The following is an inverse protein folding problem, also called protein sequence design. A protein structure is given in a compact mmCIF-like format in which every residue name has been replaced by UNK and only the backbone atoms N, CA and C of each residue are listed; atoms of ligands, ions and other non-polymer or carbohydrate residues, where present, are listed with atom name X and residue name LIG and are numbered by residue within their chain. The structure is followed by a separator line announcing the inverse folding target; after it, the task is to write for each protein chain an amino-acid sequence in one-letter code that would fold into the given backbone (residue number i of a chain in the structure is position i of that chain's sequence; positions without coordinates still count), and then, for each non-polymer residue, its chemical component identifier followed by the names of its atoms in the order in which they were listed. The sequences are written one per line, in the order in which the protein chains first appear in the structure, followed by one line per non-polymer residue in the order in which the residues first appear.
data_IF_963342098670
#
_entry.id   IF_963342098670
#
_cell.length_a   1.000
_cell.length_b   1.000
_cell.length_c   1.000
_cell.angle_alpha   90.00
_cell.angle_beta   90.00
_cell.angle_gamma   90.00
#
_symmetry.space_group_name_H-M   'P 1'
#
loop_
_entity.id
_entity.type
_entity.pdbx_description
1 polymer ?
#
# COMPACT_ATOMS: atom_id res chain seq x y z
N UNK A 1 1.61 -11.20 7.83
CA UNK A 1 1.70 -10.56 8.57
C UNK A 1 0.51 -9.30 8.15
N UNK A 2 -0.37 -9.19 8.68
CA UNK A 2 -1.13 -7.83 8.23
C UNK A 2 -1.34 -6.72 8.68
N UNK A 3 -1.22 -5.86 7.82
CA UNK A 3 -0.74 -4.20 8.16
C UNK A 3 -1.48 -3.60 7.55
N UNK A 4 -1.94 -2.37 8.32
CA UNK A 4 -2.88 -1.58 7.61
C UNK A 4 -2.09 -0.51 7.05
N UNK A 5 -1.51 -0.37 6.00
CA UNK A 5 -0.31 0.64 4.94
C UNK A 5 -0.93 2.34 4.95
N UNK A 6 -2.13 2.68 5.06
CA UNK A 6 -2.43 3.69 4.92
C UNK A 6 -1.71 5.21 5.35
N UNK A 7 -1.02 4.92 6.42
CA UNK A 7 -0.10 5.92 6.77
C UNK A 7 1.15 5.86 5.53
N UNK A 8 1.42 4.97 5.19
CA UNK A 8 2.21 4.79 4.31
C UNK A 8 1.81 5.59 2.67
N UNK A 9 0.73 5.62 2.48
CA UNK A 9 0.12 6.21 1.17
C UNK A 9 0.28 6.91 0.16
N UNK A 10 0.17 8.36 1.32
CA UNK A 10 0.86 9.14 0.26
C UNK A 10 1.86 9.37 -0.23
N UNK A 11 3.06 8.65 0.28
CA UNK A 11 4.35 8.43 0.22
C UNK A 11 4.46 7.93 -1.26
N UNK A 12 3.80 6.39 -1.10
CA UNK A 12 3.56 5.59 -2.28
C UNK A 12 3.24 5.90 -3.41
N UNK A 13 1.69 6.63 -3.22
CA UNK A 13 1.01 7.75 -4.28
C UNK A 13 1.87 8.93 -5.11
N UNK A 14 3.14 9.65 -4.09
CA UNK A 14 3.46 10.87 -4.91
C UNK A 14 4.76 9.80 -5.22
N UNK A 15 5.42 8.86 -5.22
CA UNK A 15 6.56 7.99 -5.74
C UNK A 15 5.69 7.66 -7.20
N UNK A 16 4.96 6.84 -7.24
CA UNK A 16 4.15 6.33 -8.57
C UNK A 16 3.72 7.48 -9.39
N UNK A 17 3.28 8.84 -9.14
CA UNK A 17 3.10 9.62 -10.30
C UNK A 17 3.98 9.87 -10.62
N UNK A 18 5.18 10.17 -9.60
CA UNK A 18 6.13 10.51 -10.32
C UNK A 18 7.61 9.62 -10.93
N UNK A 19 7.29 8.59 -10.68
CA UNK A 19 8.18 7.25 -11.43
C UNK A 19 7.42 6.45 -12.71
N UNK A 20 6.45 6.21 -12.05
CA UNK A 20 5.25 5.26 -13.20
C UNK A 20 4.59 6.00 -13.78
N UNK A 21 4.72 7.46 -13.91
CA UNK A 21 3.71 8.50 -14.92
C UNK A 21 2.36 8.27 -14.64
N UNK A 22 1.72 7.61 -13.12
CA UNK A 22 0.10 6.97 -12.81
C UNK A 22 0.13 6.26 -14.16
N UNK A 23 -1.31 5.99 -14.18
CA UNK A 23 -1.58 4.72 -14.85
C UNK A 23 -1.61 5.11 -16.48
N UNK A 24 -1.20 5.76 -17.44
CA UNK A 24 -0.50 6.62 -18.46
C UNK A 24 0.45 5.16 -18.90
N UNK A 25 1.52 4.58 -17.99
CA UNK A 25 2.86 4.30 -18.41
C UNK A 25 2.67 2.81 -18.40
N UNK A 26 2.30 2.20 -17.38
CA UNK A 26 2.54 0.77 -17.52
C UNK A 26 1.28 0.13 -16.68
N UNK A 27 -0.10 0.64 -16.85
CA UNK A 27 -0.69 -0.68 -16.32
C UNK A 27 -0.42 -1.09 -15.43
N UNK A 28 0.22 -1.21 -14.53
CA UNK A 28 0.50 -1.60 -13.12
C UNK A 28 -0.06 -0.34 -11.70
N UNK A 29 -0.84 -1.07 -11.03
CA UNK A 29 -1.15 0.01 -9.94
C UNK A 29 -0.10 -0.01 -8.95
N UNK A 30 -0.64 0.75 -7.77
CA UNK A 30 0.64 0.61 -6.84
C UNK A 30 0.89 -0.67 -6.01
N UNK A 31 -0.76 -1.26 -6.25
CA UNK A 31 -0.93 -3.15 -5.68
C UNK A 31 -0.18 -3.96 -6.29
N UNK A 32 0.06 -3.71 -7.58
CA UNK A 32 0.97 -4.56 -8.37
C UNK A 32 2.43 -4.75 -8.03
N UNK A 33 2.57 -3.45 -7.73
CA UNK A 33 4.05 -3.16 -7.42
C UNK A 33 4.18 -3.61 -6.24
N UNK A 34 3.54 -3.43 -4.97
CA UNK A 34 3.60 -3.82 -3.87
C UNK A 34 3.73 -5.23 -3.77
N UNK A 35 2.72 -5.89 -4.62
CA UNK A 35 3.02 -7.23 -4.54
C UNK A 35 4.10 -7.82 -5.00
N UNK A 36 4.77 -6.98 -6.01
CA UNK A 36 6.10 -7.69 -6.64
C UNK A 36 6.86 -7.51 -5.97
N UNK A 37 7.30 -6.37 -5.57
CA UNK A 37 8.18 -5.82 -5.01
C UNK A 37 8.53 -6.02 -3.31
N UNK A 38 7.44 -6.66 -2.64
CA UNK A 38 7.81 -7.40 -1.15
C UNK A 38 6.73 -8.72 -1.00
N UNK A 39 6.24 -8.58 -1.72
CA UNK A 39 5.55 -10.05 -2.02
C UNK A 39 4.18 -10.35 -1.04
N UNK A 40 4.11 -8.76 -1.06
CA UNK A 40 2.76 -8.36 -0.24
C UNK A 40 1.53 -8.38 -0.72
N UNK A 41 0.69 -9.17 -0.54
CA UNK A 41 -0.98 -9.23 -0.84
C UNK A 41 -2.01 -8.29 -0.67
N UNK A 42 -2.76 -7.32 -1.61
CA UNK A 42 -4.17 -6.65 -0.62
C UNK A 42 -5.44 -7.74 -0.43
N UNK A 43 -5.35 -7.35 1.28
CA UNK A 43 -6.61 -7.91 1.91
C UNK A 43 -8.18 -7.01 1.79
N UNK A 44 -7.51 -6.00 2.03
CA UNK A 44 -8.92 -4.96 2.39
C UNK A 44 -8.31 -3.68 1.61
N UNK A 45 -9.46 -2.61 1.35
CA UNK A 45 -9.33 -1.85 0.69
C UNK A 45 -10.53 -1.09 1.01
N UNK A 46 -10.75 -0.25 1.77
CA UNK A 46 -12.29 0.74 1.58
C UNK A 46 -12.13 1.29 2.91
N UNK A 47 -13.31 1.31 3.71
CA UNK A 47 -13.45 2.35 4.35
C UNK A 47 -14.20 1.95 5.31
N UNK A 48 -13.68 1.86 6.73
CA UNK A 48 -14.40 0.67 7.83
C UNK A 48 -14.98 1.86 9.09
N UNK A 49 -15.80 2.12 9.94
CA UNK A 49 -16.37 2.55 10.66
C UNK A 49 -17.93 3.21 11.15
N UNK A 50 -18.27 3.68 12.24
CA UNK A 50 -19.19 4.35 11.88
C UNK A 50 -19.79 5.40 11.74
N UNK A 51 -20.89 6.03 12.05
CA UNK A 51 -21.26 7.06 11.29
C UNK A 51 -20.62 8.34 11.33
N UNK A 52 -19.38 8.60 12.14
CA UNK A 52 -18.91 9.88 12.12
C UNK A 52 -17.23 9.79 12.47
N UNK A 53 -16.74 8.34 11.67
CA UNK A 53 -15.19 8.21 11.62
C UNK A 53 -14.91 7.27 10.83
N UNK A 54 -15.47 7.49 9.28
CA UNK A 54 -15.12 6.80 8.23
C UNK A 54 -13.55 6.76 7.97
N UNK A 55 -13.14 5.56 8.54
CA UNK A 55 -11.24 5.29 8.36
C UNK A 55 -11.13 4.60 7.13
N UNK A 56 -10.08 4.73 6.42
CA UNK A 56 -9.72 4.25 5.41
C UNK A 56 -9.08 2.96 6.13
N UNK A 57 -8.77 2.05 5.18
CA UNK A 57 -8.07 0.67 6.13
C UNK A 57 -7.54 0.28 4.56
N UNK A 58 -6.70 0.04 4.28
CA UNK A 58 -5.66 -0.47 3.43
C UNK A 58 -4.88 -1.70 4.13
N UNK A 59 -5.76 -3.09 4.38
CA UNK A 59 -4.85 -3.78 4.88
C UNK A 59 -3.89 -4.16 3.60
N UNK A 60 -2.70 -5.11 4.06
CA UNK A 60 -2.03 -5.71 3.05
C UNK A 60 -1.21 -6.90 4.35
N UNK A 61 -1.41 -8.16 3.24
CA UNK A 61 -0.34 -9.10 3.99
C UNK A 61 0.65 -9.25 3.69
N UNK A 62 1.48 -8.96 4.31
CA UNK A 62 2.92 -9.47 4.28
C UNK A 62 3.90 -10.58 4.77
N UNK A 63 4.40 -11.45 3.95
CA UNK A 63 4.88 -12.94 3.87
C UNK A 63 5.91 -13.23 5.18
N UNK A 64 6.45 -11.93 5.88
CA UNK A 64 6.79 -11.61 6.87
C UNK A 64 7.37 -10.63 7.63
N UNK A 65 7.50 -10.60 8.81
CA UNK A 65 7.95 -9.37 9.40
C UNK A 65 8.95 -8.49 8.73
N UNK A 66 9.86 -9.24 8.37
CA UNK A 66 11.21 -8.49 7.73
C UNK A 66 11.06 -7.81 6.26
N UNK A 67 9.93 -8.53 5.64
CA UNK A 67 9.65 -7.75 4.12
C UNK A 67 8.95 -6.39 4.75
N UNK A 68 8.01 -7.01 6.38
CA UNK A 68 7.41 -5.46 6.54
C UNK A 68 8.24 -4.56 6.70
N UNK A 69 9.27 -4.40 7.45
CA UNK A 69 10.49 -4.03 8.26
C UNK A 69 10.75 -3.06 6.90
N UNK A 70 10.91 -4.14 5.97
CA UNK A 70 11.72 -3.14 4.58
C UNK A 70 11.01 -1.99 4.13
N UNK A 71 9.73 -2.84 3.97
CA UNK A 71 8.44 -2.09 3.42
C UNK A 71 8.70 -0.58 4.04
N UNK A 72 8.48 -0.51 5.45
CA UNK A 72 8.29 0.56 6.44
C UNK A 72 9.01 1.44 6.41
N UNK A 73 10.79 0.87 6.42
CA UNK A 73 11.97 1.87 6.11
C UNK A 73 11.59 2.60 4.88
N UNK A 74 10.93 2.29 3.67
CA UNK A 74 11.19 2.50 2.66
C UNK A 74 10.60 3.85 2.51
N UNK A 75 9.13 3.65 3.20
CA UNK A 75 7.94 3.87 2.74
C UNK A 75 7.89 4.86 4.16
N UNK A 76 8.43 5.06 4.95
CA UNK A 76 8.33 6.17 6.32
C UNK A 76 8.49 7.35 6.10
#
# INVERSE_FOLDING_TARGET
MRVNIEPYWKKLADWYWENAGGYQGVGMSIWDMIERDYRARKVYHGERGGKLGLKKQMIVEFPDEQTYTLFALRWS
#
